data_IF_383610735460
#
_entry.id   IF_383610735460
#
_cell.length_a   1.000
_cell.length_b   1.000
_cell.length_c   1.000
_cell.angle_alpha   90.00
_cell.angle_beta   90.00
_cell.angle_gamma   90.00
#
_symmetry.space_group_name_H-M   'P 1'
#
loop_
_entity.id
_entity.type
_entity.pdbx_description
1 polymer ?
#
# COMPACT_ATOMS: atom_id res chain seq x y z
N UNK A 1 -65.91 -15.44 15.19
CA UNK A 1 -65.04 -14.53 14.23
C UNK A 1 -63.27 -14.08 14.87
N UNK A 2 -63.11 -14.33 15.96
CA UNK A 2 -61.61 -13.73 15.93
C UNK A 2 -60.71 -13.99 16.65
N UNK A 3 -60.44 -15.65 16.48
CA UNK A 3 -59.29 -15.95 16.80
C UNK A 3 -58.25 -16.62 16.20
N UNK A 4 -58.62 -16.51 14.94
CA UNK A 4 -58.01 -16.95 13.43
C UNK A 4 -56.69 -15.66 13.38
N UNK A 5 -57.32 -14.86 13.29
CA UNK A 5 -56.41 -13.53 13.05
C UNK A 5 -55.58 -13.06 13.85
N UNK A 6 -55.35 -13.22 15.38
CA UNK A 6 -54.61 -13.31 16.49
C UNK A 6 -53.43 -14.41 16.30
N UNK A 7 -53.99 -15.32 15.92
CA UNK A 7 -53.04 -16.36 15.62
C UNK A 7 -51.76 -16.31 14.32
N UNK A 8 -52.75 -15.83 13.76
CA UNK A 8 -52.21 -15.67 12.12
C UNK A 8 -50.89 -14.11 12.16
N UNK A 9 -51.46 -13.18 13.19
CA UNK A 9 -50.39 -12.17 13.23
C UNK A 9 -49.38 -12.20 13.92
N UNK A 10 -49.23 -13.21 15.04
CA UNK A 10 -48.41 -13.63 16.15
C UNK A 10 -47.39 -14.88 15.25
N UNK A 11 -47.86 -15.50 14.66
CA UNK A 11 -47.34 -16.70 13.28
C UNK A 11 -46.36 -15.64 12.19
N UNK A 12 -46.50 -14.82 11.81
CA UNK A 12 -45.82 -13.36 11.18
C UNK A 12 -45.26 -12.47 11.70
N UNK A 13 -45.13 -12.25 13.38
CA UNK A 13 -44.05 -11.48 13.55
C UNK A 13 -42.88 -12.77 14.24
N UNK A 14 -43.06 -13.37 14.49
CA UNK A 14 -42.10 -14.64 15.03
C UNK A 14 -41.39 -15.16 12.89
N UNK A 15 -41.93 -15.66 12.20
CA UNK A 15 -41.41 -15.59 10.49
C UNK A 15 -40.39 -14.31 10.44
N UNK A 16 -40.77 -13.24 10.84
CA UNK A 16 -40.17 -12.00 10.35
C UNK A 16 -39.06 -11.88 11.36
N UNK A 17 -39.06 -12.24 12.63
CA UNK A 17 -38.24 -11.95 13.40
C UNK A 17 -37.17 -12.79 13.22
N UNK A 18 -37.54 -14.54 13.10
CA UNK A 18 -36.37 -15.26 12.50
C UNK A 18 -36.09 -15.04 10.79
N UNK A 19 -36.51 -14.42 9.84
CA UNK A 19 -36.06 -13.80 8.67
C UNK A 19 -34.88 -12.80 8.89
N UNK A 20 -35.34 -12.14 9.99
CA UNK A 20 -34.07 -10.98 10.34
C UNK A 20 -32.90 -11.41 10.87
N UNK A 21 -33.40 -12.53 11.94
CA UNK A 21 -32.48 -12.88 12.64
C UNK A 21 -31.59 -13.29 11.94
N UNK A 22 -31.83 -14.74 10.78
CA UNK A 22 -31.49 -15.67 9.83
C UNK A 22 -30.42 -14.60 8.91
N UNK A 23 -30.75 -13.50 8.30
CA UNK A 23 -30.63 -12.52 7.27
C UNK A 23 -29.19 -11.51 7.99
N UNK A 24 -29.47 -11.20 9.40
CA UNK A 24 -28.27 -10.41 9.93
C UNK A 24 -27.16 -11.69 10.18
N UNK A 25 -27.29 -12.50 10.80
CA UNK A 25 -26.56 -13.85 10.97
C UNK A 25 -25.38 -14.19 9.86
N UNK A 26 -26.84 -14.24 8.56
CA UNK A 26 -25.64 -14.54 7.50
C UNK A 26 -24.91 -13.43 6.61
N UNK A 27 -25.32 -12.00 7.01
CA UNK A 27 -24.57 -10.96 6.55
C UNK A 27 -23.48 -10.70 7.96
N UNK A 28 -23.12 -11.50 8.96
CA UNK A 28 -22.67 -10.81 9.92
C UNK A 28 -21.27 -12.04 9.28
N UNK A 29 -21.54 -13.28 9.15
CA UNK A 29 -20.81 -14.69 9.01
C UNK A 29 -20.20 -14.05 7.78
N UNK A 30 -20.87 -13.57 6.73
CA UNK A 30 -20.09 -12.72 5.28
C UNK A 30 -19.02 -11.90 5.36
N UNK A 31 -19.19 -11.00 6.29
CA UNK A 31 -18.35 -10.02 6.69
C UNK A 31 -17.37 -10.41 7.42
N UNK A 32 -17.22 -11.25 8.37
CA UNK A 32 -16.10 -12.14 8.98
C UNK A 32 -15.34 -13.05 8.23
N UNK A 33 -16.00 -13.41 6.83
CA UNK A 33 -15.04 -14.35 6.60
C UNK A 33 -14.11 -13.60 5.36
N UNK A 34 -15.17 -12.41 4.72
CA UNK A 34 -14.19 -11.28 3.88
C UNK A 34 -13.07 -10.43 4.39
N UNK A 35 -13.79 -9.89 5.88
CA UNK A 35 -12.49 -9.83 7.23
C UNK A 35 -10.85 -10.50 6.64
N UNK A 36 -11.51 -11.22 7.49
CA UNK A 36 -10.28 -12.88 7.30
C UNK A 36 -9.64 -12.71 6.24
N UNK A 37 -10.71 -12.91 4.89
CA UNK A 37 -9.58 -13.07 3.87
C UNK A 37 -8.92 -11.95 3.50
N UNK A 38 -9.46 -10.39 3.62
CA UNK A 38 -8.55 -9.66 3.81
C UNK A 38 -7.26 -9.62 4.21
N UNK A 39 -7.56 -9.72 5.70
CA UNK A 39 -5.83 -10.00 6.30
C UNK A 39 -4.91 -10.65 6.03
N UNK A 40 -5.21 -12.11 5.56
CA UNK A 40 -4.28 -13.16 5.01
C UNK A 40 -3.50 -12.56 3.46
N UNK A 41 -4.61 -12.13 2.84
CA UNK A 41 -3.92 -11.81 1.88
C UNK A 41 -3.41 -9.93 1.71
N UNK A 42 -3.48 -9.25 3.02
CA UNK A 42 -2.67 -8.36 3.29
C UNK A 42 -1.13 -8.68 4.02
N UNK A 43 -1.47 -9.51 5.00
CA UNK A 43 -0.56 -9.87 5.40
C UNK A 43 0.97 -10.82 4.45
N UNK A 44 0.07 -11.75 3.96
CA UNK A 44 0.74 -12.57 2.56
C UNK A 44 1.66 -11.57 1.61
N UNK A 45 0.67 -10.36 1.40
CA UNK A 45 1.56 -9.36 0.26
C UNK A 45 2.41 -8.51 1.13
N UNK A 46 2.83 -7.91 2.32
CA UNK A 46 2.94 -7.35 2.98
C UNK A 46 4.97 -7.90 2.95
N UNK A 47 5.35 -7.44 2.68
CA UNK A 47 7.08 -7.37 2.32
C UNK A 47 7.41 -6.50 3.46
N UNK A 48 8.42 -7.37 4.39
CA UNK A 48 8.94 -6.19 4.70
C UNK A 48 9.52 -5.59 4.62
N UNK A 49 9.33 -4.30 4.42
CA UNK A 49 10.47 -3.45 3.60
C UNK A 49 10.79 -2.81 4.83
N UNK A 50 12.02 -2.14 5.40
CA UNK A 50 12.38 -1.45 6.47
C UNK A 50 13.71 -0.51 5.88
N UNK A 51 13.75 0.64 5.78
CA UNK A 51 15.06 1.83 5.99
C UNK A 51 15.03 2.56 7.05
N UNK A 52 16.86 2.38 6.49
CA UNK A 52 17.66 3.41 7.99
C UNK A 52 17.68 4.66 7.48
N UNK A 53 18.18 5.48 8.88
CA UNK A 53 18.60 6.70 8.55
C UNK A 53 19.86 6.59 7.58
N UNK A 54 20.11 7.54 6.35
CA UNK A 54 20.70 7.96 5.61
C UNK A 54 21.04 7.29 4.06
N UNK A 55 19.87 5.94 4.48
CA UNK A 55 19.59 5.61 2.69
C UNK A 55 19.32 6.08 1.84
N UNK A 56 19.90 5.39 1.05
CA UNK A 56 19.23 6.31 -0.54
C UNK A 56 17.62 5.44 -1.38
N UNK A 57 16.53 6.79 -1.46
CA UNK A 57 15.14 5.85 -1.83
C UNK A 57 14.83 6.90 -3.15
N UNK A 58 14.06 6.14 -3.64
CA UNK A 58 13.30 6.80 -5.18
C UNK A 58 11.73 7.07 -4.24
N UNK A 59 11.43 8.34 -4.28
CA UNK A 59 10.15 8.37 -4.09
C UNK A 59 8.90 8.44 -5.08
N UNK A 60 8.16 7.57 -4.95
CA UNK A 60 6.82 7.92 -6.20
C UNK A 60 6.06 9.04 -6.37
N UNK A 61 6.00 9.99 -7.33
CA UNK A 61 5.27 10.72 -7.30
C UNK A 61 3.75 10.27 -7.99
N UNK A 62 2.81 10.25 -6.89
CA UNK A 62 1.31 9.44 -7.25
C UNK A 62 0.33 11.16 -8.11
N UNK A 63 1.52 12.31 -7.81
CA UNK A 63 0.53 13.47 -8.77
C UNK A 63 0.82 13.50 -9.98
N UNK A 64 0.00 12.66 -11.11
CA UNK A 64 -0.43 12.96 -12.16
C UNK A 64 -1.18 13.90 -12.29
N UNK A 65 -0.48 15.05 -12.06
CA UNK A 65 -0.78 16.46 -12.24
C UNK A 65 -1.39 16.80 -14.06
N UNK A 66 -2.27 17.26 -14.20
CA UNK A 66 -3.73 17.64 -15.30
C UNK A 66 -2.81 18.02 -16.92
N UNK A 67 -1.52 17.30 -16.93
CA UNK A 67 -1.52 17.19 -18.40
C UNK A 67 -1.33 16.36 -19.19
N UNK A 68 -2.04 16.71 -20.41
CA UNK A 68 -2.14 15.48 -21.67
C UNK A 68 -1.42 14.68 -22.13
N UNK A 69 -0.19 14.69 -21.72
CA UNK A 69 0.97 13.60 -22.21
C UNK A 69 1.46 13.51 -21.24
N UNK A 70 1.05 12.14 -20.82
CA UNK A 70 1.75 11.31 -19.52
C UNK A 70 1.76 9.90 -19.52
N UNK A 71 1.55 9.37 -20.37
CA UNK A 71 1.91 7.39 -20.24
C UNK A 71 3.27 7.20 -20.98
N UNK A 72 4.35 8.18 -20.37
CA UNK A 72 5.82 7.58 -20.36
C UNK A 72 6.72 8.52 -19.37
N UNK A 73 5.91 9.46 -18.05
CA UNK A 73 6.60 10.19 -17.61
C UNK A 73 7.65 8.71 -16.33
N UNK A 74 8.26 8.73 -15.76
CA UNK A 74 9.07 8.29 -14.62
C UNK A 74 8.40 8.64 -13.58
N UNK A 75 7.38 7.92 -12.89
CA UNK A 75 6.82 7.91 -11.58
C UNK A 75 8.05 8.23 -10.22
N UNK A 76 8.83 7.45 -10.62
CA UNK A 76 10.04 7.67 -9.42
C UNK A 76 10.77 9.20 -9.59
N UNK A 77 11.00 9.03 -8.70
CA UNK A 77 12.22 10.73 -8.45
C UNK A 77 13.36 10.49 -7.66
N UNK A 78 14.18 10.74 -8.20
CA UNK A 78 15.24 11.14 -7.25
C UNK A 78 16.13 9.86 -6.37
N UNK A 79 17.42 9.91 -6.25
CA UNK A 79 18.02 9.20 -4.57
C UNK A 79 17.60 10.11 -4.13
N UNK A 80 16.87 10.22 -3.00
CA UNK A 80 16.75 11.67 -1.66
C UNK A 80 17.26 10.52 -0.89
N UNK A 81 17.59 10.76 0.51
CA UNK A 81 17.91 10.54 1.44
C UNK A 81 17.06 10.43 2.76
N UNK A 82 16.90 9.62 3.61
CA UNK A 82 16.22 9.11 4.74
C UNK A 82 17.02 10.20 6.21
N UNK A 83 15.99 11.13 6.02
CA UNK A 83 16.74 11.71 7.36
C UNK A 83 16.39 11.17 8.84
N UNK A 84 14.82 10.99 8.80
CA UNK A 84 14.53 10.44 10.37
C UNK A 84 13.00 9.19 9.80
N UNK A 85 12.94 8.70 11.19
CA UNK A 85 12.08 7.73 10.84
C UNK A 85 10.88 7.23 12.34
N UNK A 86 10.16 7.71 12.43
CA UNK A 86 9.29 7.80 13.22
C UNK A 86 8.32 6.29 13.67
N UNK A 87 8.44 5.31 13.11
CA UNK A 87 7.46 4.50 12.41
C UNK A 87 8.26 3.21 11.27
N UNK A 88 8.22 2.42 11.65
CA UNK A 88 7.92 1.50 10.21
C UNK A 88 7.19 1.48 8.95
N UNK A 89 6.38 2.50 8.81
CA UNK A 89 5.72 2.78 7.96
C UNK A 89 5.87 4.46 7.38
N UNK A 90 6.39 5.38 8.49
CA UNK A 90 6.77 6.60 8.36
C UNK A 90 7.97 7.36 8.27
N UNK A 91 8.35 7.92 7.07
CA UNK A 91 9.71 8.37 7.32
C UNK A 91 10.11 9.39 6.89
N UNK A 92 11.09 10.07 7.06
CA UNK A 92 11.21 12.04 6.56
C UNK A 92 12.23 11.72 5.74
N UNK A 93 12.40 12.29 4.62
CA UNK A 93 13.13 12.30 3.40
C UNK A 93 13.38 14.08 3.16
N UNK A 94 15.16 13.94 2.96
CA UNK A 94 15.44 15.39 2.26
C UNK A 94 15.21 15.29 0.57
N UNK A 95 14.66 16.66 0.01
CA UNK A 95 14.17 16.65 -1.53
C UNK A 95 14.81 18.24 -1.27
N UNK A 96 16.10 18.09 -2.33
CA UNK A 96 16.63 19.24 -2.87
C UNK A 96 15.44 20.43 -3.89
N UNK A 97 15.49 21.56 -3.75
CA UNK A 97 14.30 22.40 -4.58
C UNK A 97 15.05 23.91 -4.31
N UNK A 98 15.36 24.31 -5.63
CA UNK A 98 15.71 25.50 -6.12
C UNK A 98 17.04 26.12 -5.20
N UNK A 99 18.28 25.32 -4.97
CA UNK A 99 19.36 25.97 -3.77
C UNK A 99 18.94 25.32 -2.25
N UNK A 100 17.61 25.04 -2.05
CA UNK A 100 17.84 24.27 -0.51
C UNK A 100 16.94 23.37 -0.61
N UNK A 101 16.83 22.77 0.56
CA UNK A 101 16.04 21.67 0.67
C UNK A 101 14.86 21.14 1.43
N UNK A 102 13.51 20.85 0.95
CA UNK A 102 12.68 20.45 1.58
C UNK A 102 12.36 19.16 2.45
N UNK A 103 12.23 19.08 3.67
CA UNK A 103 12.19 17.65 4.17
C UNK A 103 10.44 17.50 4.41
N UNK A 104 10.20 16.17 4.02
CA UNK A 104 9.02 15.30 3.89
C UNK A 104 8.70 14.32 4.46
N UNK A 105 7.62 14.26 4.93
CA UNK A 105 7.37 13.18 5.71
C UNK A 105 6.00 12.22 4.39
N UNK A 106 6.82 10.80 4.45
CA UNK A 106 6.53 10.32 3.43
C UNK A 106 5.95 8.52 4.05
N UNK A 107 5.01 7.83 3.21
CA UNK A 107 4.86 6.64 4.00
C UNK A 107 5.83 5.54 2.92
N UNK A 108 5.85 4.14 3.40
CA UNK A 108 7.15 3.87 2.65
C UNK A 108 6.64 3.07 1.34
N UNK A 109 5.19 2.54 1.54
CA UNK A 109 4.96 2.33 0.36
C UNK A 109 5.25 3.42 -0.77
N UNK A 110 5.38 4.88 -0.75
CA UNK A 110 5.89 5.53 -1.40
C UNK A 110 7.62 5.46 -1.83
N UNK A 111 8.45 4.94 -1.14
CA UNK A 111 9.64 4.61 -1.04
C UNK A 111 9.86 3.60 -1.83
N UNK A 112 11.09 3.48 -2.39
CA UNK A 112 11.53 2.16 -3.27
C UNK A 112 13.48 2.06 -2.35
N UNK A 113 13.93 1.59 -2.59
CA UNK A 113 15.31 1.41 -2.13
C UNK A 113 16.40 1.63 -3.66
N UNK A 114 17.17 2.07 -3.16
CA UNK A 114 18.29 2.98 -4.54
C UNK A 114 18.90 1.66 -4.47
N UNK A 115 18.98 0.17 -5.57
CA UNK A 115 20.07 -0.33 -5.56
C UNK A 115 20.67 0.60 -6.41
N UNK A 116 22.02 1.06 -5.37
CA UNK A 116 23.15 1.20 -6.57
C UNK A 116 23.75 0.04 -7.55
N UNK A 117 23.14 0.20 -8.47
CA UNK A 117 23.92 -0.56 -9.74
C UNK A 117 25.18 -0.99 -9.56
N UNK A 118 25.50 -1.94 -8.59
CA UNK A 118 27.22 -2.63 -8.57
C UNK A 118 27.53 -2.37 -8.71
N UNK A 119 28.82 -1.61 -9.19
CA UNK A 119 29.97 -1.19 -9.45
C UNK A 119 30.51 -2.02 -11.01
N UNK A 120 29.82 -2.35 -11.78
CA UNK A 120 30.85 -3.43 -12.87
C UNK A 120 31.93 -3.02 -12.89
N UNK A 121 32.75 -3.55 -12.16
CA UNK A 121 34.11 -3.48 -11.40
C UNK A 121 34.72 -4.03 -12.39
N UNK A 122 35.38 -3.75 -14.01
CA UNK A 122 36.07 -3.64 -14.51
C UNK A 122 37.53 -5.70 -14.49
N UNK A 123 37.11 -6.15 -15.55
CA UNK A 123 38.62 -6.74 -16.40
C UNK A 123 38.20 -6.25 -17.65
N UNK A 124 39.48 -5.32 -17.76
CA UNK A 124 41.10 -5.39 -17.14
C UNK A 124 41.55 -6.23 -18.20
N UNK A 125 41.63 -5.93 -19.32
CA UNK A 125 42.86 -6.64 -20.28
C UNK A 125 43.44 -5.79 -20.81
N UNK A 126 44.51 -5.55 -20.88
CA UNK A 126 45.70 -4.31 -21.37
C UNK A 126 45.87 -5.07 -22.40
N UNK A 127 45.73 -4.01 -23.29
CA UNK A 127 47.06 -3.89 -24.59
C UNK A 127 47.79 -5.26 -24.77
N UNK A 128 47.78 -5.54 -25.91
CA UNK A 128 49.26 -5.77 -26.54
C UNK A 128 49.29 -5.69 -28.10
N UNK A 129 49.66 -4.92 -28.51
CA UNK A 129 50.42 -4.80 -29.95
C UNK A 129 51.53 -5.32 -29.65
N UNK A 130 52.16 -6.38 -30.85
CA UNK A 130 53.40 -6.65 -31.88
C UNK A 130 53.38 -7.72 -31.96
N UNK A 131 53.56 -8.17 -33.20
CA UNK A 131 53.83 -9.71 -33.77
C UNK A 131 53.39 -9.86 -35.56
#
# INVERSE_FOLDING_TARGET
HNLINAATTHQYIEDLRKHLQHAFAFAQKNLEKAATGVKTYYDLKTTKKEYEITDQVYLYNFARNQVKEKKFLPSWKGPYVIIDKISPVAYKIKIPKDGDFIEKWVHINQLRACHPKSQLRIIGVDSDAEG
#
